data_IF_755194837714
#
_entry.id   IF_755194837714
#
_cell.length_a   1.000
_cell.length_b   1.000
_cell.length_c   1.000
_cell.angle_alpha   90.00
_cell.angle_beta   90.00
_cell.angle_gamma   90.00
#
_symmetry.space_group_name_H-M   'P 1'
#
loop_
_entity.id
_entity.type
_entity.pdbx_description
1 polymer ?
#
# COMPACT_ATOMS: atom_id res chain seq x y z
N UNK A 1 0.21 12.77 9.99
CA UNK A 1 0.69 12.22 8.28
C UNK A 1 -0.54 11.60 7.67
N UNK A 2 -0.53 11.56 6.43
CA UNK A 2 -1.50 11.15 5.36
C UNK A 2 -1.16 10.34 4.24
N UNK A 3 -1.37 9.12 4.45
CA UNK A 3 -0.52 8.05 3.22
C UNK A 3 -1.77 8.32 2.41
N UNK A 4 -1.54 8.51 1.32
CA UNK A 4 -1.88 8.70 0.41
C UNK A 4 -2.39 7.32 -1.13
N UNK A 5 -1.17 6.91 -1.34
CA UNK A 5 -0.81 5.58 -1.97
C UNK A 5 0.81 5.13 -1.94
N UNK A 6 0.81 3.72 -1.96
CA UNK A 6 2.06 3.01 -1.48
C UNK A 6 2.23 2.20 -3.03
N UNK A 7 3.25 2.08 -3.76
CA UNK A 7 3.30 1.72 -4.97
C UNK A 7 4.91 0.91 -4.17
N UNK A 8 4.90 -0.69 -4.92
CA UNK A 8 5.70 -1.79 -4.61
C UNK A 8 5.70 -2.81 -6.30
N UNK A 9 6.83 -2.26 -6.89
CA UNK A 9 7.45 -2.90 -8.25
C UNK A 9 8.62 -3.06 -8.22
N UNK A 10 9.42 -4.43 -7.95
CA UNK A 10 10.53 -5.22 -8.34
C UNK A 10 11.87 -4.38 -7.61
N UNK A 11 11.21 -4.32 -6.42
CA UNK A 11 11.89 -4.20 -4.78
C UNK A 11 11.74 -2.59 -5.24
N UNK A 12 11.24 -1.88 -5.84
CA UNK A 12 11.37 -0.01 -5.92
C UNK A 12 9.84 0.12 -5.25
N UNK A 13 10.26 1.06 -3.89
CA UNK A 13 8.58 1.40 -3.00
C UNK A 13 8.83 2.94 -3.83
N UNK A 14 7.32 3.48 -3.81
CA UNK A 14 7.16 4.77 -4.04
C UNK A 14 5.74 4.99 -3.06
N UNK A 15 6.23 5.97 -1.65
CA UNK A 15 4.75 6.34 -0.91
C UNK A 15 4.98 7.54 -1.44
N UNK A 16 3.34 7.97 -1.82
CA UNK A 16 2.66 9.46 -1.47
C UNK A 16 2.05 9.76 -0.43
N UNK A 17 2.45 10.70 0.48
CA UNK A 17 1.80 11.43 1.94
C UNK A 17 1.56 12.49 1.92
N UNK A 18 1.07 13.13 2.85
CA UNK A 18 0.39 14.41 3.13
C UNK A 18 0.75 14.22 4.47
N UNK A 19 2.02 15.99 4.59
CA UNK A 19 2.70 16.66 6.17
C UNK A 19 0.72 17.37 6.34
N UNK A 20 0.97 18.04 7.27
CA UNK A 20 -0.11 19.29 8.31
C UNK A 20 0.39 20.28 7.74
N UNK A 21 0.05 21.20 6.36
CA UNK A 21 0.85 22.31 6.90
C UNK A 21 -0.10 23.57 7.35
N UNK A 22 0.32 25.12 8.17
CA UNK A 22 -0.18 26.02 9.05
C UNK A 22 -1.13 26.86 7.42
N UNK A 23 -0.41 27.02 6.48
CA UNK A 23 -0.91 27.19 5.41
C UNK A 23 -2.05 27.68 4.50
N UNK A 24 -2.84 26.29 5.27
CA UNK A 24 -4.40 26.07 4.34
C UNK A 24 -4.11 25.63 3.24
N UNK A 25 -2.72 25.19 2.65
CA UNK A 25 -2.53 24.56 1.06
C UNK A 25 -2.37 23.00 1.71
N UNK A 26 -2.71 21.96 0.90
CA UNK A 26 -1.92 20.84 0.85
C UNK A 26 -1.02 20.05 0.46
N UNK A 27 0.60 19.71 0.86
CA UNK A 27 1.49 19.69 0.45
C UNK A 27 1.76 17.87 0.18
N UNK A 28 2.07 17.28 -0.77
CA UNK A 28 1.94 16.17 -0.86
C UNK A 28 3.28 15.37 -1.14
N UNK A 29 4.09 14.86 -0.79
CA UNK A 29 5.46 14.48 -0.76
C UNK A 29 5.15 13.18 -1.57
N UNK A 30 6.75 12.66 -1.85
CA UNK A 30 6.57 11.05 -2.47
C UNK A 30 7.94 10.77 -2.18
N UNK A 31 8.19 10.04 -1.48
CA UNK A 31 8.87 8.74 -0.85
C UNK A 31 9.35 8.09 -1.96
N UNK A 32 10.43 7.93 -2.27
CA UNK A 32 11.05 7.04 -3.61
C UNK A 32 12.31 6.25 -2.89
N UNK A 33 12.15 4.83 -2.89
CA UNK A 33 13.42 3.57 -2.19
C UNK A 33 13.43 2.97 -3.30
N UNK A 34 15.00 2.82 -3.60
CA UNK A 34 14.97 1.40 -3.89
C UNK A 34 15.77 0.43 -3.02
N UNK A 35 16.34 0.69 -1.98
CA UNK A 35 16.35 -0.65 -0.42
C UNK A 35 15.11 -1.20 -0.69
N UNK A 36 15.83 -2.36 -0.34
CA UNK A 36 15.01 -3.51 0.18
C UNK A 36 13.78 -3.52 0.84
N UNK A 37 12.33 -2.97 0.75
CA UNK A 37 11.75 -3.19 1.49
C UNK A 37 11.90 -3.83 2.66
N UNK A 38 11.61 -3.00 4.25
CA UNK A 38 11.35 -3.95 5.11
C UNK A 38 10.60 -4.99 5.03
N UNK A 39 10.54 -6.07 5.94
CA UNK A 39 9.75 -7.21 5.83
C UNK A 39 8.38 -7.25 5.94
N UNK A 40 8.39 -5.94 7.51
CA UNK A 40 6.99 -5.88 7.58
C UNK A 40 6.29 -5.22 6.73
N UNK A 41 6.97 -4.01 6.06
CA UNK A 41 6.13 -3.30 5.18
C UNK A 41 5.73 -4.66 4.20
N UNK A 42 6.75 -5.40 3.69
CA UNK A 42 6.26 -6.43 2.59
C UNK A 42 5.22 -7.43 2.52
N UNK A 43 5.30 -7.65 4.26
CA UNK A 43 3.68 -8.68 4.83
C UNK A 43 2.56 -7.93 4.58
N UNK A 44 2.89 -6.45 5.40
CA UNK A 44 1.79 -5.83 5.19
C UNK A 44 0.73 -5.89 3.80
N UNK A 45 1.79 -5.57 2.62
CA UNK A 45 1.38 -5.29 1.28
C UNK A 45 0.97 -6.32 1.52
N UNK A 46 1.73 -7.37 0.89
CA UNK A 46 1.15 -8.77 0.69
C UNK A 46 0.15 -9.40 0.83
N UNK A 47 -0.60 -9.23 2.21
CA UNK A 47 -1.48 -9.73 2.85
C UNK A 47 -2.81 -8.92 2.62
N UNK A 48 -2.54 -7.23 2.39
CA UNK A 48 -3.90 -6.97 1.45
C UNK A 48 -3.51 -7.26 -0.30
N UNK A 49 -2.33 -7.85 -1.00
CA UNK A 49 -2.81 -8.25 -2.24
C UNK A 49 -3.81 -9.63 -2.13
N UNK A 50 -3.21 -10.08 -0.87
CA UNK A 50 -3.88 -11.88 -1.37
C UNK A 50 -5.70 -11.35 -0.92
N UNK A 51 -6.01 -10.32 -0.55
CA UNK A 51 -7.37 -10.36 0.09
C UNK A 51 -8.15 -9.76 -1.23
N UNK A 52 -7.24 -8.73 -2.18
CA UNK A 52 -7.58 -8.59 -3.38
C UNK A 52 -7.32 -9.73 -4.62
N UNK A 53 -6.60 -10.25 -4.49
CA UNK A 53 -6.66 -11.34 -5.38
C UNK A 53 -7.82 -12.27 -4.96
N UNK A 54 -7.81 -12.58 -3.59
CA UNK A 54 -9.33 -13.45 -3.51
C UNK A 54 -10.44 -12.87 -4.46
N UNK A 55 -10.85 -11.57 -4.07
CA UNK A 55 -12.10 -11.39 -4.97
C UNK A 55 -11.84 -10.84 -6.44
N UNK A 56 -10.75 -11.42 -7.15
CA UNK A 56 -10.44 -11.50 -8.59
C UNK A 56 -10.16 -13.06 -8.61
N UNK A 57 -10.49 -14.02 -7.81
CA UNK A 57 -10.20 -15.62 -8.46
C UNK A 57 -10.67 -15.95 -9.64
N UNK A 58 -11.13 -15.49 -9.98
CA UNK A 58 -12.09 -15.43 -11.53
C UNK A 58 -10.72 -15.83 -12.10
N UNK A 59 -9.98 -14.77 -12.45
CA UNK A 59 -8.60 -14.64 -13.00
C UNK A 59 -7.37 -15.77 -13.00
N UNK A 60 -7.25 -16.34 -12.06
CA UNK A 60 -6.97 -17.23 -11.90
C UNK A 60 -7.29 -18.72 -12.91
N UNK A 61 -8.73 -18.67 -12.67
CA UNK A 61 -9.70 -19.87 -13.46
C UNK A 61 -9.11 -19.75 -14.83
N UNK A 62 -9.46 -18.90 -15.42
CA UNK A 62 -8.51 -18.34 -16.50
C UNK A 62 -6.98 -18.69 -17.02
N UNK A 63 -6.31 -19.00 -15.64
CA UNK A 63 -4.94 -18.93 -15.58
C UNK A 63 -4.31 -17.22 -16.21
N UNK A 64 -4.73 -16.17 -16.21
CA UNK A 64 -4.06 -14.68 -16.32
C UNK A 64 -3.30 -14.41 -15.28
N UNK A 65 -1.96 -14.33 -15.35
CA UNK A 65 -1.81 -13.77 -14.35
C UNK A 65 -1.70 -12.18 -14.38
N UNK A 66 -1.63 -12.00 -12.77
CA UNK A 66 -2.42 -10.46 -11.89
C UNK A 66 -1.44 -10.57 -10.63
N UNK A 67 -0.95 -9.22 -10.75
CA UNK A 67 -0.32 -8.75 -10.12
C UNK A 67 -0.96 -7.12 -9.45
N UNK A 68 -1.33 -7.08 -8.59
CA UNK A 68 -1.41 -5.88 -7.87
C UNK A 68 -0.21 -5.25 -7.11
N UNK A 69 -0.25 -3.98 -8.01
CA UNK A 69 0.96 -3.53 -7.67
C UNK A 69 1.24 -1.92 -6.55
N UNK A 70 0.04 -1.52 -6.68
CA UNK A 70 -0.13 0.01 -6.00
C UNK A 70 -1.41 0.08 -5.83
N UNK A 71 -1.83 0.27 -3.98
CA UNK A 71 -3.03 0.79 -3.50
C UNK A 71 -3.23 2.40 -3.26
N UNK A 72 -4.34 2.97 -3.41
CA UNK A 72 -4.25 4.38 -3.06
C UNK A 72 -5.26 4.22 -2.01
N UNK A 73 -5.40 5.39 -1.36
CA UNK A 73 -6.51 5.44 0.12
C UNK A 73 -6.68 6.81 0.15
N UNK A 74 -8.40 6.88 0.29
CA UNK A 74 -9.12 7.80 0.62
C UNK A 74 -9.68 8.01 1.58
N UNK A 75 -9.45 8.65 2.74
CA UNK A 75 -10.17 8.70 3.89
C UNK A 75 -11.37 10.11 3.71
N UNK A 76 -12.14 9.61 4.89
CA UNK A 76 -13.43 9.64 4.98
C UNK A 76 -13.38 11.38 5.52
N UNK A 77 -14.69 11.30 6.69
CA UNK A 77 -14.87 13.51 7.40
C UNK A 77 -14.03 13.24 8.11
N UNK A 78 -13.76 12.09 8.75
CA UNK A 78 -13.42 11.85 10.26
C UNK A 78 -12.45 11.62 10.15
N UNK A 79 -11.25 12.25 10.68
CA UNK A 79 -9.47 12.37 10.58
C UNK A 79 -9.08 11.15 11.00
N UNK A 80 -8.13 10.86 10.07
CA UNK A 80 -7.82 9.07 10.07
C UNK A 80 -8.36 8.39 9.92
N UNK A 81 -9.38 8.14 9.53
CA UNK A 81 -10.34 7.13 9.16
C UNK A 81 -10.54 7.03 8.04
N UNK A 82 -9.91 5.94 7.36
CA UNK A 82 -9.92 5.37 5.15
C UNK A 82 -11.26 4.73 5.36
N UNK A 83 -12.13 5.38 4.15
CA UNK A 83 -13.37 5.12 3.61
C UNK A 83 -13.41 4.14 2.84
N UNK A 84 -12.19 4.84 1.73
CA UNK A 84 -12.14 3.99 0.30
C UNK A 84 -10.69 3.50 -0.06
N UNK A 85 -10.60 2.40 -0.53
CA UNK A 85 -9.57 1.48 -1.10
C UNK A 85 -9.14 1.50 -2.64
N UNK A 86 -8.60 2.22 -3.73
CA UNK A 86 -8.50 1.84 -5.01
C UNK A 86 -7.62 1.22 -5.55
N UNK A 87 -7.14 0.30 -6.00
CA UNK A 87 -6.49 -0.68 -6.26
C UNK A 87 -6.05 -0.59 -7.47
N UNK A 88 -4.57 -0.61 -8.05
CA UNK A 88 -4.12 -0.63 -9.44
C UNK A 88 -2.76 -1.68 -9.78
N UNK A 89 -2.68 -2.23 -10.78
CA UNK A 89 -2.03 -3.41 -11.13
C UNK A 89 -1.93 -3.64 -12.54
N UNK A 90 -1.53 -5.02 -12.92
CA UNK A 90 -0.69 -5.31 -14.08
C UNK A 90 -1.54 -6.54 -14.22
N UNK A 91 -2.06 -6.94 -15.19
CA UNK A 91 -2.64 -8.32 -16.43
C UNK A 91 -1.83 -8.48 -17.63
N UNK A 92 -1.14 -9.20 -16.98
CA UNK A 92 -0.60 -10.19 -18.53
C UNK A 92 -0.90 -11.46 -19.23
N UNK A 93 -0.75 -11.71 -20.20
CA UNK A 93 -0.93 -12.81 -21.02
C UNK A 93 -0.04 -13.70 -20.80
N UNK A 94 0.48 -14.79 -20.79
CA UNK A 94 1.02 -15.77 -20.98
C UNK A 94 1.47 -16.50 -22.13
N UNK A 95 1.00 -15.98 -23.16
CA UNK A 95 1.12 -16.26 -24.40
C UNK A 95 1.36 -15.04 -25.65
N UNK A 96 1.76 -14.10 -24.91
CA UNK A 96 2.34 -12.86 -25.28
C UNK A 96 2.72 -11.90 -24.30
N UNK A 97 3.78 -10.97 -24.98
CA UNK A 97 4.33 -10.10 -24.15
C UNK A 97 3.71 -8.88 -23.78
N UNK A 98 2.06 -8.88 -24.05
CA UNK A 98 1.15 -7.80 -23.76
C UNK A 98 0.75 -7.74 -22.31
N UNK A 99 0.87 -6.40 -21.74
CA UNK A 99 0.85 -6.41 -20.70
C UNK A 99 -0.60 -5.17 -20.33
N UNK A 100 -1.54 -5.35 -19.74
CA UNK A 100 -2.77 -4.60 -19.58
C UNK A 100 -2.39 -4.30 -17.88
N UNK A 101 -2.23 -2.44 -18.06
CA UNK A 101 -2.88 -2.18 -16.78
C UNK A 101 -4.21 -1.72 -16.20
N UNK A 102 -4.70 -2.30 -15.29
CA UNK A 102 -5.85 -1.99 -14.63
C UNK A 102 -6.12 -1.38 -12.86
N UNK A 103 -6.87 -0.53 -13.35
CA UNK A 103 -7.66 0.36 -12.26
C UNK A 103 -8.71 -0.25 -11.55
N UNK A 104 -9.27 -0.11 -10.15
CA UNK A 104 -10.28 -0.88 -10.04
C UNK A 104 -11.02 1.06 -9.58
N UNK A 105 -12.45 0.79 -9.17
CA UNK A 105 -13.01 1.95 -8.63
C UNK A 105 -12.67 1.96 -7.31
N UNK A 106 -13.24 2.93 -6.58
CA UNK A 106 -13.07 2.92 -5.17
C UNK A 106 -13.64 1.79 -4.26
N UNK A 107 -13.13 0.88 -3.75
CA UNK A 107 -13.74 0.42 -3.10
C UNK A 107 -13.98 0.53 -1.30
N UNK A 108 -14.79 0.61 -0.97
CA UNK A 108 -15.65 1.03 0.27
C UNK A 108 -14.97 0.15 1.48
N UNK A 109 -14.20 0.21 2.50
CA UNK A 109 -13.38 -0.46 3.87
C UNK A 109 -14.56 -0.87 4.26
N UNK A 110 -15.56 -0.01 4.76
CA UNK A 110 -16.54 -0.75 5.81
C UNK A 110 -17.37 -1.90 5.29
N UNK A 111 -17.82 -2.36 4.00
CA UNK A 111 -18.29 -2.94 3.24
C UNK A 111 -17.88 -4.33 2.51
N UNK A 112 -16.23 -4.45 2.56
CA UNK A 112 -15.70 -5.20 2.80
C UNK A 112 -15.66 -7.03 3.68
N UNK A 113 -15.36 -6.56 4.97
CA UNK A 113 -14.39 -7.34 5.56
C UNK A 113 -13.95 -6.91 7.21
N UNK A 114 -14.27 -7.04 8.41
CA UNK A 114 -13.07 -6.99 9.70
C UNK A 114 -11.81 -6.75 9.15
N UNK A 115 -11.37 -7.85 7.98
CA UNK A 115 -10.05 -8.41 8.19
C UNK A 115 -9.04 -7.38 6.42
N UNK A 116 -10.27 -6.77 5.66
CA UNK A 116 -10.04 -6.18 4.70
C UNK A 116 -9.77 -4.61 5.35
N UNK A 117 -10.27 -4.00 6.66
CA UNK A 117 -10.09 -3.02 7.39
C UNK A 117 -8.53 -2.68 8.21
N UNK A 118 -8.99 -4.39 9.15
CA UNK A 118 -7.66 -4.31 9.72
C UNK A 118 -6.27 -4.13 8.77
N UNK A 119 -6.37 -4.46 7.57
CA UNK A 119 -4.86 -5.14 6.99
C UNK A 119 -4.90 -3.67 5.91
N UNK A 120 -5.60 -3.13 5.73
CA UNK A 120 -5.66 -1.49 5.03
C UNK A 120 -5.03 -0.75 5.93
N UNK A 121 -5.35 -0.66 7.28
CA UNK A 121 -4.56 0.17 8.44
C UNK A 121 -3.31 -0.22 8.65
N UNK A 122 -3.04 -1.73 9.20
CA UNK A 122 -1.77 -1.93 9.06
C UNK A 122 -0.59 -2.03 8.14
N UNK A 123 -0.88 -1.62 6.51
CA UNK A 123 -0.20 -1.07 5.82
C UNK A 123 -0.16 0.18 5.32
N UNK A 124 -0.70 1.60 6.34
CA UNK A 124 -0.87 2.74 6.36
C UNK A 124 -0.06 2.79 7.75
N UNK A 125 -0.25 2.60 8.75
CA UNK A 125 0.91 2.08 10.02
C UNK A 125 2.63 2.00 9.61
N UNK A 126 2.55 0.61 9.19
CA UNK A 126 3.85 0.72 8.15
C UNK A 126 4.60 1.54 7.73
N UNK A 127 4.06 2.01 6.39
CA UNK A 127 4.07 3.47 5.56
C UNK A 127 4.84 4.03 6.21
N UNK A 128 3.94 4.66 7.28
CA UNK A 128 4.36 5.39 8.01
C UNK A 128 5.32 5.56 8.90
N UNK A 129 5.64 4.48 9.62
CA UNK A 129 6.82 3.57 10.42
C UNK A 129 7.91 3.57 9.40
N UNK A 130 7.94 3.31 8.00
CA UNK A 130 8.89 3.53 7.37
C UNK A 130 9.53 4.87 6.74
N UNK A 131 8.35 5.51 6.72
CA UNK A 131 8.82 7.39 6.06
C UNK A 131 9.32 8.18 7.33
N UNK A 132 8.78 7.95 8.52
CA UNK A 132 9.38 8.25 10.23
C UNK A 132 10.64 7.65 10.63
N UNK A 133 11.25 6.43 9.62
CA UNK A 133 12.65 5.68 9.46
C UNK A 133 12.71 5.49 11.59
N UNK A 134 11.74 5.23 12.04
CA UNK A 134 11.20 4.75 13.81
C UNK A 134 12.19 3.94 13.82
N UNK A 135 11.65 2.28 13.37
CA UNK A 135 12.32 1.19 13.74
C UNK A 135 13.94 1.27 13.54
N UNK A 136 14.90 2.17 12.69
CA UNK A 136 15.95 2.33 12.60
C UNK A 136 16.57 3.16 13.49
N UNK A 137 16.01 4.25 14.43
CA UNK A 137 16.46 4.79 15.59
C UNK A 137 16.45 3.64 16.69
N UNK A 138 15.16 2.66 16.98
CA UNK A 138 15.22 1.75 17.81
C UNK A 138 15.91 0.54 17.93
N UNK A 139 16.39 0.58 16.84
CA UNK A 139 17.70 -0.67 16.84
C UNK A 139 19.49 0.15 17.32
N UNK A 140 18.82 1.31 16.88
CA UNK A 140 20.18 2.15 16.92
C UNK A 140 20.52 2.26 18.56
N UNK A 141 19.40 2.07 19.43
CA UNK A 141 19.99 2.35 20.75
C UNK A 141 19.63 0.74 21.55
N UNK A 142 19.28 0.24 20.67
CA UNK A 142 19.62 -1.51 21.37
C UNK A 142 20.98 -2.27 21.28
N UNK A 143 21.80 -1.55 20.78
CA UNK A 143 23.00 -2.32 20.23
C UNK A 143 23.98 -1.30 21.34
N UNK A 144 23.65 -0.85 22.60
CA UNK A 144 24.54 0.08 23.27
C UNK A 144 24.33 -0.66 24.78
N UNK A 145 24.16 -1.93 24.75
CA UNK A 145 24.25 -2.22 26.18
C UNK A 145 24.87 -3.81 26.42
N UNK A 146 26.37 -3.48 26.00
CA UNK A 146 27.16 -4.30 26.57
C UNK A 146 28.09 -3.92 27.53
#
# INVERSE_FOLDING_TARGET
MIIKSIQIKDNDISIAYQKPSATGLTDVFTLKSKDDPRPELLQAFSKLQSIVKKNFEFLEEFKIPFLVNTFKFKYGDIEGLINQVGVEGIVSDMNTPNEFKFKTDWLNVEYADSTFAISVQDLIDECIKFIMGRRAQDNLFNDNEE
#
